data_IF_224183553793
#
_entry.id   IF_224183553793
#
_cell.length_a   1.000
_cell.length_b   1.000
_cell.length_c   1.000
_cell.angle_alpha   90.00
_cell.angle_beta   90.00
_cell.angle_gamma   90.00
#
_symmetry.space_group_name_H-M   'P 1'
#
loop_
_entity.id
_entity.type
_entity.pdbx_description
1 polymer ?
#
# COMPACT_ATOMS: atom_id res chain seq x y z
N UNK A 1 6.27 2.33 -5.77
CA UNK A 1 5.76 3.04 -6.60
C UNK A 1 3.77 2.62 -6.18
N UNK A 2 3.86 1.12 -6.86
CA UNK A 2 2.30 0.68 -6.97
C UNK A 2 1.52 0.97 -5.96
N UNK A 3 2.02 0.87 -4.67
CA UNK A 3 0.89 1.33 -3.62
C UNK A 3 0.54 2.81 -3.81
N UNK A 4 1.43 3.97 -4.04
CA UNK A 4 1.11 4.90 -4.01
C UNK A 4 -0.06 5.70 -4.93
N UNK A 5 0.34 5.08 -6.35
CA UNK A 5 -0.86 5.13 -7.26
C UNK A 5 -2.27 4.34 -6.91
N UNK A 6 -1.96 3.17 -6.41
CA UNK A 6 -3.55 2.75 -5.99
C UNK A 6 -4.06 3.78 -4.96
N UNK A 7 -2.94 4.21 -3.98
CA UNK A 7 -3.57 4.99 -2.64
C UNK A 7 -4.45 6.02 -3.34
N UNK A 8 -3.39 7.18 -4.53
CA UNK A 8 -4.05 8.17 -5.71
C UNK A 8 -5.20 7.63 -6.29
N UNK A 9 -5.32 6.48 -6.21
CA UNK A 9 -6.66 5.79 -6.87
C UNK A 9 -7.91 6.33 -6.35
N UNK A 10 -7.88 5.17 -4.84
CA UNK A 10 -8.52 5.46 -4.05
C UNK A 10 -9.67 6.24 -3.31
N UNK A 11 -8.57 7.15 -3.50
CA UNK A 11 -9.17 8.50 -2.83
C UNK A 11 -8.55 8.97 -1.55
N UNK A 12 -7.44 9.94 -1.21
CA UNK A 12 -6.55 10.19 -0.48
C UNK A 12 -7.36 10.29 1.08
N UNK A 13 -8.59 11.14 0.94
CA UNK A 13 -9.91 11.76 1.40
C UNK A 13 -10.92 11.99 0.69
N UNK A 14 -12.30 12.24 1.70
CA UNK A 14 -13.78 12.83 0.92
C UNK A 14 -13.62 13.96 0.23
N UNK A 15 -12.83 14.71 0.27
CA UNK A 15 -12.35 16.00 0.11
C UNK A 15 -12.24 16.29 -1.33
N UNK A 16 -10.50 15.46 -1.49
CA UNK A 16 -10.44 15.32 -2.94
C UNK A 16 -10.53 14.37 -3.78
N UNK A 17 -11.04 13.34 -3.27
CA UNK A 17 -11.43 11.96 -4.17
C UNK A 17 -10.77 11.55 -5.16
N UNK A 18 -11.15 10.52 -5.80
CA UNK A 18 -10.01 9.84 -6.25
C UNK A 18 -9.19 11.23 -7.49
N UNK A 19 -7.90 11.15 -7.27
CA UNK A 19 -7.00 11.65 -7.75
C UNK A 19 -6.59 11.30 -9.36
N UNK A 20 -6.23 9.97 -9.46
CA UNK A 20 -5.81 9.13 -10.34
C UNK A 20 -6.61 8.13 -10.89
N UNK A 21 -7.00 7.67 -12.43
CA UNK A 21 -7.84 7.13 -12.80
C UNK A 21 -7.12 5.60 -12.88
N UNK A 22 -8.18 4.52 -12.90
CA UNK A 22 -7.86 3.10 -13.11
C UNK A 22 -6.81 3.10 -13.97
N UNK A 23 -5.99 2.13 -14.49
CA UNK A 23 -5.10 1.74 -15.25
C UNK A 23 -5.49 0.59 -16.15
N UNK A 24 -7.00 0.24 -16.24
CA UNK A 24 -7.82 -0.36 -17.06
C UNK A 24 -6.97 -0.89 -18.13
N UNK A 25 -6.20 -0.08 -19.53
CA UNK A 25 -6.32 -0.32 -20.58
C UNK A 25 -4.22 -0.40 -20.30
N UNK A 26 -3.61 -0.40 -19.25
CA UNK A 26 -2.43 -0.56 -19.51
C UNK A 26 -2.09 -1.96 -20.20
N UNK A 27 -2.44 -3.13 -20.29
CA UNK A 27 -1.81 -4.23 -20.64
C UNK A 27 -2.51 -4.79 -22.17
N UNK A 28 -3.58 -3.67 -22.50
CA UNK A 28 -3.93 -3.38 -23.90
C UNK A 28 -3.53 -2.09 -25.00
N UNK A 29 -2.62 -1.37 -24.01
CA UNK A 29 -1.76 0.21 -24.87
C UNK A 29 -3.18 0.97 -24.81
N UNK A 30 -4.33 1.06 -24.03
CA UNK A 30 -4.67 1.64 -23.99
C UNK A 30 -5.00 2.78 -23.44
N UNK A 31 -5.04 4.24 -23.76
CA UNK A 31 -5.14 4.80 -22.81
C UNK A 31 -6.70 5.14 -21.53
N UNK A 32 -5.93 5.44 -20.48
CA UNK A 32 -7.32 5.03 -19.26
C UNK A 32 -7.94 6.45 -19.59
N UNK A 33 -9.53 6.73 -19.62
CA UNK A 33 -10.15 7.89 -19.79
C UNK A 33 -9.74 8.60 -18.59
N UNK A 34 -9.82 10.08 -19.09
CA UNK A 34 -8.92 11.26 -18.08
C UNK A 34 -10.10 11.25 -16.93
N UNK A 35 -10.09 11.55 -16.03
CA UNK A 35 -10.68 11.80 -14.61
C UNK A 35 -11.27 13.48 -15.34
N UNK A 36 -12.27 13.72 -14.82
CA UNK A 36 -13.15 14.86 -14.95
C UNK A 36 -12.40 15.90 -13.44
N UNK A 37 -11.06 16.45 -14.09
CA UNK A 37 -10.00 17.40 -13.11
C UNK A 37 -11.07 18.44 -12.67
N UNK A 38 -12.47 18.89 -12.90
CA UNK A 38 -13.28 19.80 -12.50
C UNK A 38 -12.89 20.69 -11.24
N UNK A 39 -12.13 21.69 -11.01
CA UNK A 39 -12.12 22.43 -9.90
C UNK A 39 -11.64 21.41 -8.65
N UNK A 40 -11.16 20.29 -8.69
CA UNK A 40 -10.44 19.71 -7.62
C UNK A 40 -9.40 20.36 -6.98
N UNK A 41 -9.09 20.78 -6.07
CA UNK A 41 -7.55 21.29 -5.16
C UNK A 41 -6.74 20.62 -5.39
N UNK A 42 -5.85 19.95 -5.57
CA UNK A 42 -4.44 19.16 -5.34
C UNK A 42 -4.09 19.78 -4.17
N UNK A 43 -4.35 18.31 -3.30
CA UNK A 43 -3.88 18.51 -2.47
C UNK A 43 -1.87 18.55 -1.80
N UNK A 44 -1.76 19.41 -0.60
CA UNK A 44 -0.45 19.80 -0.51
C UNK A 44 0.24 18.23 -0.53
N UNK A 45 1.46 18.07 -1.25
CA UNK A 45 2.45 16.85 -0.84
C UNK A 45 2.59 16.28 0.48
N UNK A 46 2.48 17.46 1.55
CA UNK A 46 2.57 16.83 2.67
C UNK A 46 1.56 16.49 3.42
N UNK A 47 0.26 16.36 2.96
CA UNK A 47 -1.37 16.36 3.67
C UNK A 47 -1.12 14.55 2.64
N UNK A 48 -1.00 14.28 1.60
CA UNK A 48 -0.81 13.20 0.82
C UNK A 48 0.17 12.08 1.43
N UNK A 49 1.19 12.25 1.93
CA UNK A 49 2.13 11.57 2.46
C UNK A 49 1.51 10.94 3.50
N UNK A 50 1.00 12.19 4.82
CA UNK A 50 0.70 11.74 5.83
C UNK A 50 -0.69 10.86 5.78
N UNK A 51 -1.76 10.60 4.84
CA UNK A 51 -2.79 9.82 4.27
C UNK A 51 -2.39 8.74 4.02
N UNK A 52 -1.04 8.40 2.96
CA UNK A 52 -0.64 7.66 2.65
C UNK A 52 -0.24 6.59 3.64
N UNK A 53 0.41 7.09 4.49
CA UNK A 53 1.18 6.82 5.97
C UNK A 53 0.03 6.21 6.85
N UNK A 54 -1.01 7.09 6.91
CA UNK A 54 -1.71 6.33 7.83
C UNK A 54 -3.17 5.36 6.81
N UNK A 55 -2.98 5.28 5.74
CA UNK A 55 -4.13 4.55 5.14
C UNK A 55 -3.42 3.33 5.06
N UNK A 56 -2.20 2.98 4.58
CA UNK A 56 -1.39 1.65 4.77
C UNK A 56 -1.45 0.90 6.33
N UNK A 57 -1.15 1.88 7.40
CA UNK A 57 -1.14 1.80 9.01
C UNK A 57 -2.50 0.57 9.06
N UNK A 58 -3.33 1.22 8.36
CA UNK A 58 -4.98 0.61 8.41
C UNK A 58 -5.05 -0.01 7.53
N UNK A 59 -4.56 -0.51 6.23
CA UNK A 59 -4.77 -1.74 5.16
C UNK A 59 -5.13 -2.97 5.74
N UNK A 60 -6.42 -3.64 5.50
CA UNK A 60 -6.37 -4.78 6.14
C UNK A 60 -5.59 -6.04 5.38
N UNK A 61 -4.22 -5.63 5.37
CA UNK A 61 -3.81 -6.65 5.06
C UNK A 61 -3.99 -7.99 5.17
N UNK A 62 -4.13 -8.72 3.48
CA UNK A 62 -4.71 -10.24 3.05
C UNK A 62 -5.95 -10.26 2.91
N UNK A 63 -6.44 -9.44 3.41
CA UNK A 63 -8.41 -9.32 3.24
C UNK A 63 -8.18 -8.49 1.69
N UNK A 64 -7.35 -7.68 1.77
CA UNK A 64 -7.44 -6.11 0.67
C UNK A 64 -6.31 -6.91 -0.65
N UNK A 65 -6.99 -6.55 -2.07
CA UNK A 65 -6.14 -6.44 -2.65
C UNK A 65 -5.90 -4.80 -3.81
N UNK A 66 -4.58 -4.83 -3.83
CA UNK A 66 -4.25 -3.70 -4.31
C UNK A 66 -4.49 -3.93 -5.89
N UNK A 67 -5.22 -2.96 -6.66
CA UNK A 67 -4.87 -3.39 -7.92
C UNK A 67 -5.08 -1.92 -8.67
N UNK A 68 -4.03 -2.06 -9.24
CA UNK A 68 -3.90 -0.27 -9.89
C UNK A 68 -4.46 -0.28 -11.45
N UNK A 69 -5.18 -1.41 -11.84
CA UNK A 69 -5.90 -1.96 -12.87
C UNK A 69 -7.61 -1.66 -12.67
N UNK A 70 -7.78 -1.74 -11.38
CA UNK A 70 -9.03 -1.51 -10.86
C UNK A 70 -9.06 -0.62 -10.16
N UNK A 71 -7.96 0.22 -9.85
CA UNK A 71 -8.14 1.60 -8.58
C UNK A 71 -8.92 1.96 -7.97
N UNK A 72 -9.57 0.33 -7.37
CA UNK A 72 -10.82 0.33 -6.34
C UNK A 72 -10.54 -0.35 -4.92
N UNK A 73 -10.98 -0.57 -3.77
CA UNK A 73 -11.17 -1.44 -2.82
C UNK A 73 -11.63 -2.74 -3.59
N UNK A 74 -11.18 -3.77 -3.40
CA UNK A 74 -11.25 -5.04 -3.78
C UNK A 74 -10.92 -6.39 -2.57
N UNK A 75 -11.38 -7.24 -2.97
CA UNK A 75 -10.91 -8.41 -2.16
C UNK A 75 -10.92 -9.26 -2.94
N UNK A 76 -9.85 -10.70 -2.22
CA UNK A 76 -9.56 -11.98 -2.54
C UNK A 76 -10.62 -12.78 -3.22
N UNK A 77 -10.92 -13.26 -3.86
CA UNK A 77 -11.95 -14.31 -4.85
C UNK A 77 -11.10 -15.53 -5.13
N UNK A 78 -11.99 -16.53 -5.56
CA UNK A 78 -11.04 -17.97 -6.06
C UNK A 78 -10.61 -17.87 -7.09
N UNK A 79 -10.66 -16.78 -7.84
CA UNK A 79 -9.57 -17.13 -8.85
C UNK A 79 -8.70 -16.19 -8.47
N UNK A 80 -8.39 -15.44 -7.06
CA UNK A 80 -7.32 -14.81 -6.29
C UNK A 80 -7.42 -14.89 -5.29
N UNK A 81 -6.76 -16.08 -4.79
CA UNK A 81 -6.85 -16.74 -3.10
C UNK A 81 -5.76 -15.68 -2.48
N UNK A 82 -6.20 -15.74 -0.93
CA UNK A 82 -5.90 -14.41 -0.17
C UNK A 82 -4.18 -15.37 0.09
N UNK A 83 -3.20 -14.43 -0.16
CA UNK A 83 -2.12 -14.60 -0.10
C UNK A 83 -1.51 -15.04 1.32
N UNK A 84 -0.84 -15.88 2.11
CA UNK A 84 -0.53 -16.75 3.26
C UNK A 84 1.17 -16.56 3.28
N UNK A 85 1.69 -16.18 4.12
CA UNK A 85 3.16 -16.09 4.53
C UNK A 85 3.00 -16.95 5.78
N UNK A 86 3.94 -17.96 5.62
CA UNK A 86 4.46 -18.89 6.64
C UNK A 86 5.52 -18.89 7.23
N UNK A 87 5.89 -18.97 8.78
CA UNK A 87 6.54 -18.78 9.68
C UNK A 87 8.01 -19.50 9.70
N UNK A 88 8.84 -19.45 9.84
CA UNK A 88 9.79 -20.63 9.98
C UNK A 88 9.82 -21.77 10.81
N UNK A 89 8.68 -21.72 11.74
CA UNK A 89 7.95 -23.19 12.16
C UNK A 89 7.35 -24.27 11.37
N UNK A 90 7.07 -23.04 9.82
CA UNK A 90 6.16 -23.93 9.05
C UNK A 90 4.50 -24.32 9.40
N UNK A 91 4.42 -23.78 10.43
CA UNK A 91 3.09 -24.41 11.05
C UNK A 91 2.20 -22.62 11.30
N UNK A 92 2.91 -21.83 11.54
CA UNK A 92 2.00 -20.73 11.77
C UNK A 92 2.09 -19.66 10.83
N UNK A 93 0.70 -19.25 10.72
CA UNK A 93 0.62 -18.44 8.61
C UNK A 93 0.27 -17.21 9.65
N UNK A 94 0.88 -16.21 8.81
CA UNK A 94 0.15 -14.56 8.65
C UNK A 94 -0.21 -14.23 7.66
N UNK A 95 -1.38 -13.23 7.26
CA UNK A 95 -1.57 -12.81 6.02
C UNK A 95 -0.71 -11.95 5.25
N UNK A 96 -0.46 -12.14 4.44
CA UNK A 96 0.61 -11.53 3.29
C UNK A 96 -0.35 -10.63 2.32
N UNK A 97 1.11 -9.69 1.62
CA UNK A 97 -0.31 -8.96 1.05
C UNK A 97 -0.46 -9.44 -0.89
N UNK A 98 -1.60 -8.78 -0.80
CA UNK A 98 -2.09 -9.08 -2.74
C UNK A 98 -1.84 -7.69 -3.46
N UNK A 99 -0.48 -7.87 -4.25
CA UNK A 99 -0.42 -6.18 -4.98
C UNK A 99 -0.47 -7.25 -6.64
N UNK A 100 -1.40 -7.01 -7.01
CA UNK A 100 -1.39 -7.07 -8.87
C UNK A 100 -0.23 -6.54 -9.50
N UNK A 101 0.33 -7.07 -10.02
CA UNK A 101 0.77 -6.74 -11.25
C UNK A 101 -0.18 -6.00 -12.54
N UNK A 102 0.42 -4.99 -13.29
CA UNK A 102 -0.79 -4.42 -14.06
C UNK A 102 -0.64 -4.94 -15.44
N UNK A 103 0.57 -6.14 -15.86
CA UNK A 103 1.20 -6.08 -17.01
C UNK A 103 0.44 -8.03 -16.89
N UNK A 104 1.01 -8.66 -15.89
CA UNK A 104 0.25 -9.83 -15.67
C UNK A 104 -0.57 -9.86 -14.31
N UNK A 105 -1.73 -9.80 -14.23
CA UNK A 105 -3.07 -10.12 -13.70
C UNK A 105 -3.12 -11.05 -13.03
N UNK A 106 -2.49 -12.07 -12.98
CA UNK A 106 -2.26 -13.43 -12.35
C UNK A 106 -0.96 -13.29 -11.33
N UNK A 107 -0.15 -12.70 -11.49
CA UNK A 107 1.51 -12.44 -10.52
C UNK A 107 1.12 -11.42 -9.61
N UNK A 108 1.51 -12.28 -8.31
CA UNK A 108 1.55 -11.25 -6.99
C UNK A 108 2.67 -10.66 -6.51
N UNK A 109 3.34 -9.48 -7.00
CA UNK A 109 4.27 -8.78 -6.46
C UNK A 109 4.50 -8.77 -4.75
N UNK A 110 3.62 -9.08 -4.11
CA UNK A 110 3.98 -9.56 -2.63
C UNK A 110 4.24 -10.76 -2.33
N UNK A 111 4.67 -12.01 -3.28
CA UNK A 111 4.81 -12.92 -2.98
C UNK A 111 6.53 -12.46 -2.89
N UNK A 112 7.39 -12.23 -3.13
CA UNK A 112 8.84 -11.75 -2.52
C UNK A 112 8.80 -11.49 -0.88
N UNK A 113 7.28 -11.11 0.30
CA UNK A 113 8.01 -10.29 1.14
C UNK A 113 7.81 -12.21 2.02
N UNK A 114 9.06 -12.14 3.02
CA UNK A 114 8.59 -12.57 4.43
C UNK A 114 8.17 -12.82 5.23
N UNK A 115 7.70 -13.42 6.39
CA UNK A 115 7.12 -13.23 7.24
C UNK A 115 7.50 -11.97 8.47
N UNK A 116 8.81 -11.69 8.64
CA UNK A 116 9.63 -10.87 9.10
C UNK A 116 9.04 -9.26 8.40
N UNK A 117 9.43 -9.85 7.30
CA UNK A 117 9.22 -8.25 6.43
C UNK A 117 8.66 -7.61 6.56
N UNK A 118 7.18 -8.54 6.74
CA UNK A 118 5.76 -8.05 6.90
C UNK A 118 5.18 -6.82 8.14
N UNK A 119 6.05 -7.83 9.25
CA UNK A 119 6.09 -7.38 10.62
C UNK A 119 6.73 -6.45 10.77
N UNK A 120 7.53 -6.27 9.69
CA UNK A 120 8.83 -4.83 9.89
C UNK A 120 7.88 -3.68 9.11
N UNK A 121 7.10 -4.19 7.92
CA UNK A 121 6.62 -3.15 7.05
C UNK A 121 5.43 -2.55 8.10
N UNK A 122 4.54 -3.45 8.57
CA UNK A 122 3.44 -3.07 9.66
C UNK A 122 4.11 -1.95 11.48
N UNK A 123 4.94 -2.62 11.29
CA UNK A 123 5.62 -1.92 12.51
C UNK A 123 5.99 -0.80 12.07
N UNK A 124 6.68 -0.16 11.25
CA UNK A 124 6.95 1.23 10.38
C UNK A 124 6.16 2.08 9.53
N UNK A 125 4.95 1.45 9.27
CA UNK A 125 3.78 2.39 8.90
C UNK A 125 2.87 2.80 9.89
N UNK A 126 3.24 1.83 11.26
CA UNK A 126 2.44 2.32 11.94
C UNK A 126 3.10 3.54 12.97
N UNK A 127 4.78 3.45 13.16
CA UNK A 127 5.80 4.05 13.88
C UNK A 127 5.55 5.86 13.01
N UNK A 128 4.98 5.38 11.35
CA UNK A 128 4.95 6.69 10.73
C UNK A 128 3.74 7.58 11.06
N UNK A 129 2.57 6.87 11.25
CA UNK A 129 1.04 6.82 11.41
C UNK A 129 1.34 7.84 12.65
N UNK A 130 2.11 7.23 13.85
CA UNK A 130 2.16 8.18 15.05
C UNK A 130 2.77 9.16 14.72
N UNK A 131 3.80 9.64 14.61
CA UNK A 131 4.82 10.52 13.66
C UNK A 131 3.75 11.46 12.93
N UNK A 132 3.58 11.40 11.89
CA UNK A 132 2.49 11.76 11.49
C UNK A 132 1.27 12.72 11.76
N UNK A 133 0.70 11.61 13.34
CA UNK A 133 -0.14 12.50 14.11
C UNK A 133 0.17 13.84 15.04
N UNK A 134 1.50 13.29 15.43
CA UNK A 134 2.72 14.37 16.35
C UNK A 134 2.62 15.38 16.16
N UNK A 135 2.72 15.31 14.72
CA UNK A 135 3.29 16.33 13.63
C UNK A 135 4.56 16.93 13.39
N UNK A 136 5.12 16.01 13.68
CA UNK A 136 7.03 15.82 13.48
C UNK A 136 7.46 16.08 12.51
N UNK A 137 8.63 16.69 11.86
CA UNK A 137 9.40 17.48 10.71
C UNK A 137 9.24 16.01 10.01
N UNK A 138 9.50 16.23 8.83
CA UNK A 138 10.12 15.25 7.92
C UNK A 138 11.04 14.69 7.56
N UNK A 139 12.46 15.45 8.77
CA UNK A 139 13.48 14.81 9.12
C UNK A 139 13.57 13.44 10.16
N UNK A 140 12.66 13.66 11.20
CA UNK A 140 12.22 12.70 12.37
C UNK A 140 11.55 11.84 11.79
N UNK A 141 10.28 12.00 10.71
CA UNK A 141 9.60 11.25 10.04
C UNK A 141 10.98 9.91 9.47
N UNK A 142 11.63 10.37 8.42
CA UNK A 142 12.57 9.75 6.99
C UNK A 142 14.36 9.36 8.12
N UNK A 143 14.10 9.32 9.83
CA UNK A 143 15.01 9.02 10.44
C UNK A 143 15.41 7.81 10.32
N UNK A 144 17.00 7.25 9.50
CA UNK A 144 16.99 6.06 9.15
C UNK A 144 16.71 4.95 10.37
N UNK A 145 16.12 3.64 9.87
CA UNK A 145 15.89 2.43 11.06
C UNK A 145 17.44 1.73 11.48
N UNK A 146 17.32 1.54 12.63
CA UNK A 146 18.54 1.29 13.30
C UNK A 146 18.22 0.03 13.66
N UNK A 147 18.72 -1.58 13.74
CA UNK A 147 18.47 -2.94 14.50
C UNK A 147 18.85 -2.58 15.56
N UNK A 148 18.32 -2.97 16.38
CA UNK A 148 18.71 -3.56 17.59
C UNK A 148 20.02 -3.91 17.86
N UNK A 149 20.79 -3.88 18.68
CA UNK A 149 22.15 -4.16 19.19
C UNK A 149 21.75 -5.16 19.50
N UNK A 150 22.41 -6.60 19.12
CA UNK A 150 22.35 -8.27 19.13
C UNK A 150 23.34 -8.18 20.70
N UNK A 151 22.69 -8.23 21.45
CA UNK A 151 23.39 -8.58 22.69
C UNK A 151 23.92 -10.35 21.87
N UNK A 152 25.44 -9.51 21.96
CA UNK A 152 26.48 -11.31 21.58
C UNK A 152 26.49 -12.11 23.11
N UNK A 153 25.80 -13.01 23.17
CA UNK A 153 25.87 -14.48 23.73
C UNK A 153 27.36 -14.85 23.57
#
# INVERSE_FOLDING_TARGET
>A
MILAIYYLQVGPDEESGELLPPLSGLSTGKMPAPLDYSEKTTPAAARLLRGFMNFYAGFAWGKEVISVCKGKRTWPSASRPAHVLLHEDGKTKQPGPNIEDPFETTSNLGTCMHWLSMSRLTEELNRSKKLCVAGVSLAELLEPWTPPEQQEE
#
